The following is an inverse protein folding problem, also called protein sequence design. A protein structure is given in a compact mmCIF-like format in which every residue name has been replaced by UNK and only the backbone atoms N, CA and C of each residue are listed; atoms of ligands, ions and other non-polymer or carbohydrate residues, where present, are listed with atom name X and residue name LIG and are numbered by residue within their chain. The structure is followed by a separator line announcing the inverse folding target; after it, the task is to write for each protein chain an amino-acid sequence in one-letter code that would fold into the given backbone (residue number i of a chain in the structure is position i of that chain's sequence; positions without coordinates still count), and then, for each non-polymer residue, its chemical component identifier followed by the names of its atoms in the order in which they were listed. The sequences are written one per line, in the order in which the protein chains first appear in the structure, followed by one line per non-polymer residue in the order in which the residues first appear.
data_IF_404382075758
#
_entry.id   IF_404382075758
#
_cell.length_a   1.000
_cell.length_b   1.000
_cell.length_c   1.000
_cell.angle_alpha   90.00
_cell.angle_beta   90.00
_cell.angle_gamma   90.00
#
_symmetry.space_group_name_H-M   'P 1'
#
loop_
_entity.id
_entity.type
_entity.pdbx_description
1 polymer ?
#
# COMPACT_ATOMS: atom_id res chain seq x y z
N UNK A 1 33.02 41.17 -11.75
CA UNK A 1 31.99 41.48 -10.35
C UNK A 1 30.80 40.85 -9.95
N UNK A 2 30.12 39.97 -11.02
CA UNK A 2 29.11 39.08 -10.90
C UNK A 2 29.56 37.39 -10.85
N UNK A 3 30.67 37.25 -11.32
CA UNK A 3 31.33 35.77 -10.97
C UNK A 3 31.48 36.01 -9.11
N UNK A 4 31.87 36.66 -8.48
CA UNK A 4 32.05 37.42 -6.94
C UNK A 4 31.10 36.90 -6.60
N UNK A 5 29.98 37.26 -7.03
CA UNK A 5 28.31 37.23 -6.11
C UNK A 5 28.18 35.48 -6.25
N UNK A 6 28.14 34.69 -7.77
CA UNK A 6 27.68 33.33 -7.45
C UNK A 6 28.97 32.76 -6.64
N UNK A 7 30.25 32.79 -6.48
CA UNK A 7 30.60 32.38 -5.95
C UNK A 7 30.48 31.91 -4.24
N UNK A 8 29.89 33.36 -3.90
CA UNK A 8 29.58 33.53 -2.68
C UNK A 8 28.51 32.91 -2.10
N UNK A 9 27.21 32.61 -2.99
CA UNK A 9 25.97 32.27 -2.81
C UNK A 9 25.81 30.83 -2.48
N UNK A 10 26.93 30.00 -3.61
CA UNK A 10 27.89 28.47 -3.31
C UNK A 10 27.69 28.77 -2.01
N UNK A 11 29.34 29.63 -1.65
CA UNK A 11 29.95 29.21 -0.13
C UNK A 11 29.16 29.06 0.68
N UNK A 12 27.95 30.67 0.57
CA UNK A 12 26.82 30.73 1.71
C UNK A 12 25.82 28.87 2.05
N UNK A 13 25.75 28.58 0.53
CA UNK A 13 24.36 27.52 0.80
C UNK A 13 24.78 26.29 0.83
N UNK A 14 26.14 26.15 1.21
CA UNK A 14 26.98 25.25 1.69
C UNK A 14 27.11 25.09 2.83
N UNK A 15 27.18 26.00 4.05
CA UNK A 15 27.53 26.58 5.52
C UNK A 15 25.85 26.70 5.36
N UNK A 16 25.02 26.70 5.08
CA UNK A 16 23.84 27.07 5.36
C UNK A 16 22.74 25.71 5.77
N UNK A 17 23.32 24.84 4.79
CA UNK A 17 22.91 23.87 4.61
C UNK A 17 23.42 22.83 5.68
N UNK A 18 24.31 22.51 6.43
CA UNK A 18 24.91 22.22 7.69
C UNK A 18 24.70 20.72 8.11
N UNK A 19 24.54 20.01 7.30
CA UNK A 19 24.72 18.15 7.43
C UNK A 19 25.64 17.65 6.74
N UNK A 20 26.52 16.89 7.18
CA UNK A 20 27.04 15.69 6.54
C UNK A 20 26.52 15.14 6.02
N UNK A 21 27.50 14.26 4.65
CA UNK A 21 26.82 14.27 3.14
C UNK A 21 26.42 13.08 3.56
N UNK A 22 24.90 12.68 4.29
CA UNK A 22 24.41 11.28 4.93
C UNK A 22 22.77 11.46 4.01
N UNK A 23 22.69 11.52 2.50
CA UNK A 23 21.24 10.26 2.13
C UNK A 23 20.08 11.27 2.32
N UNK A 24 19.59 11.62 1.12
CA UNK A 24 17.65 12.14 0.94
C UNK A 24 18.16 13.15 1.34
N UNK A 25 18.65 14.05 0.08
CA UNK A 25 17.88 15.45 -0.17
C UNK A 25 17.05 15.67 -1.11
N UNK A 26 15.57 15.19 -0.53
CA UNK A 26 14.94 15.49 -1.80
C UNK A 26 15.39 17.24 -2.33
N UNK A 27 15.46 17.78 -3.90
CA UNK A 27 15.97 18.41 -4.08
C UNK A 27 15.09 19.69 -4.09
N UNK A 28 15.36 20.30 -2.88
CA UNK A 28 14.93 21.81 -3.23
C UNK A 28 15.99 22.61 -3.25
N UNK A 29 16.73 22.90 -4.58
CA UNK A 29 17.47 23.74 -5.46
C UNK A 29 16.48 24.41 -6.61
N UNK A 30 14.90 24.10 -6.31
CA UNK A 30 14.26 24.46 -7.47
C UNK A 30 14.30 26.60 -7.32
N UNK A 31 15.54 27.44 -7.02
CA UNK A 31 15.63 28.57 -6.88
C UNK A 31 17.29 28.52 -7.55
N UNK A 32 18.08 28.36 -7.67
CA UNK A 32 18.99 28.86 -8.17
C UNK A 32 18.70 28.77 -10.09
N UNK A 33 18.62 29.68 -10.36
CA UNK A 33 18.51 29.47 -12.15
C UNK A 33 19.87 29.64 -12.15
N UNK A 34 20.12 28.99 -13.20
CA UNK A 34 21.03 28.71 -14.05
C UNK A 34 21.56 30.04 -14.43
N UNK A 35 23.34 30.54 -14.33
CA UNK A 35 24.20 32.04 -14.75
C UNK A 35 23.64 32.42 -16.41
N UNK A 36 23.50 31.53 -16.93
CA UNK A 36 23.01 31.62 -18.47
C UNK A 36 21.64 32.11 -17.93
N UNK A 37 20.94 32.19 -17.37
CA UNK A 37 19.03 32.22 -17.87
C UNK A 37 19.62 33.82 -16.78
N UNK A 38 20.01 34.03 -15.65
CA UNK A 38 20.46 35.00 -15.12
C UNK A 38 20.70 36.42 -15.88
N UNK A 39 21.54 35.94 -16.66
CA UNK A 39 22.25 36.88 -17.88
C UNK A 39 21.05 37.26 -19.04
N UNK A 40 20.22 35.70 -19.54
CA UNK A 40 19.52 35.86 -20.38
C UNK A 40 18.76 37.35 -19.98
N UNK A 41 18.18 37.02 -18.57
CA UNK A 41 16.43 37.84 -18.40
C UNK A 41 16.98 39.40 -19.01
N UNK A 42 18.53 39.67 -18.24
CA UNK A 42 19.35 40.83 -18.54
C UNK A 42 20.10 41.36 -19.73
N UNK A 43 19.30 40.76 -20.43
CA UNK A 43 19.86 40.23 -21.97
C UNK A 43 18.97 40.95 -22.55
N UNK A 44 17.54 40.57 -22.30
CA UNK A 44 16.04 40.76 -22.32
C UNK A 44 15.75 39.57 -24.04
N UNK A 45 16.25 38.50 -24.17
CA UNK A 45 16.26 37.38 -24.71
C UNK A 45 14.46 37.06 -24.59
N UNK A 46 13.73 37.41 -25.10
CA UNK A 46 12.36 36.52 -25.14
C UNK A 46 12.00 35.25 -24.94
N UNK A 47 12.85 34.46 -25.70
CA UNK A 47 13.19 33.26 -25.98
C UNK A 47 13.54 32.15 -24.90
N UNK A 48 14.67 33.17 -23.90
CA UNK A 48 14.73 32.12 -22.57
C UNK A 48 13.78 32.43 -21.68
N UNK A 49 13.18 33.99 -21.74
CA UNK A 49 11.52 33.87 -20.59
C UNK A 49 10.87 32.53 -20.84
N UNK A 50 10.48 32.57 -22.04
CA UNK A 50 9.71 31.28 -22.29
C UNK A 50 10.27 29.66 -22.33
N UNK A 51 11.36 30.11 -22.21
CA UNK A 51 12.33 28.21 -21.45
C UNK A 51 11.45 28.22 -20.27
N UNK A 52 11.68 29.02 -19.36
CA UNK A 52 11.74 28.76 -18.30
C UNK A 52 10.90 28.41 -17.34
N UNK A 53 9.79 28.97 -18.22
CA UNK A 53 8.21 29.10 -17.93
C UNK A 53 7.39 27.46 -18.28
N UNK A 54 8.31 27.36 -19.88
CA UNK A 54 8.14 25.90 -20.24
C UNK A 54 8.91 24.88 -19.04
N UNK A 55 9.96 24.93 -18.91
CA UNK A 55 10.39 24.03 -17.97
C UNK A 55 9.84 24.21 -16.76
N UNK A 56 9.23 25.17 -16.05
CA UNK A 56 8.34 25.21 -14.97
C UNK A 56 7.20 24.36 -14.79
N UNK A 57 6.57 24.29 -16.15
CA UNK A 57 5.63 23.91 -16.59
C UNK A 57 5.55 22.60 -16.76
N UNK A 58 6.46 22.15 -17.05
CA UNK A 58 6.91 20.68 -17.95
C UNK A 58 7.34 19.81 -16.74
N UNK A 59 8.43 20.55 -15.94
CA UNK A 59 8.47 19.56 -14.64
C UNK A 59 7.52 19.64 -13.37
N UNK A 60 6.49 20.43 -13.48
CA UNK A 60 5.38 20.43 -12.97
C UNK A 60 4.38 18.94 -13.49
N UNK A 61 4.39 19.24 -14.78
CA UNK A 61 3.42 18.02 -15.61
C UNK A 61 4.34 16.73 -15.39
N UNK A 62 5.55 16.31 -15.73
CA UNK A 62 6.20 15.58 -14.93
C UNK A 62 5.96 14.96 -13.48
N UNK A 63 6.70 15.29 -12.89
CA UNK A 63 5.74 15.36 -11.56
C UNK A 63 4.41 14.76 -11.26
N UNK A 64 3.51 15.26 -12.19
CA UNK A 64 1.76 14.99 -12.17
C UNK A 64 1.61 13.34 -12.92
N UNK A 65 2.86 13.29 -13.89
CA UNK A 65 2.46 11.82 -14.69
C UNK A 65 3.59 10.92 -13.89
N UNK A 66 4.41 11.40 -12.76
CA UNK A 66 5.53 10.34 -12.18
C UNK A 66 4.47 9.74 -10.80
N UNK A 67 3.07 10.49 -10.29
CA UNK A 67 2.37 11.22 -9.25
C UNK A 67 1.14 9.42 -9.90
N UNK A 68 1.09 9.50 -11.07
CA UNK A 68 -0.27 9.06 -11.56
C UNK A 68 0.40 7.91 -11.76
N UNK A 69 1.59 7.57 -12.29
CA UNK A 69 2.57 6.41 -13.04
C UNK A 69 2.38 5.35 -11.68
N UNK A 70 2.63 5.95 -10.43
CA UNK A 70 2.80 5.42 -8.87
C UNK A 70 1.62 5.33 -8.64
N UNK A 71 0.98 5.88 -8.55
CA UNK A 71 -0.56 4.96 -8.46
C UNK A 71 -1.13 3.96 -9.36
N UNK A 72 -1.32 4.01 -10.64
CA UNK A 72 -1.78 3.03 -11.49
C UNK A 72 -0.64 1.95 -11.12
N UNK A 73 0.53 1.96 -10.60
CA UNK A 73 1.19 0.70 -10.43
C UNK A 73 0.83 0.46 -8.32
N UNK A 74 0.24 1.10 -7.77
CA UNK A 74 -0.15 1.04 -6.61
C UNK A 74 -1.55 -0.22 -6.42
N UNK A 75 -2.28 0.37 -7.67
CA UNK A 75 -3.64 -0.37 -8.04
C UNK A 75 -3.43 -1.26 -8.59
N UNK A 76 -2.76 -1.77 -9.53
CA UNK A 76 -2.61 -3.17 -10.53
C UNK A 76 -1.52 -3.93 -8.73
N UNK A 77 -0.92 -3.44 -8.32
CA UNK A 77 -0.80 -4.70 -7.10
C UNK A 77 -1.62 -4.69 -6.46
N UNK A 78 -2.78 -3.72 -5.69
CA UNK A 78 -3.67 -4.67 -4.82
C UNK A 78 -4.79 -5.35 -5.63
N UNK A 79 -5.54 -4.53 -6.85
CA UNK A 79 -6.21 -5.61 -7.50
C UNK A 79 -5.30 -6.99 -7.76
N UNK A 80 -4.58 -7.47 -7.73
CA UNK A 80 -3.43 -8.70 -7.92
C UNK A 80 -3.55 -9.08 -7.28
N UNK A 81 -3.30 -8.40 -5.44
CA UNK A 81 -2.37 -9.25 -4.44
C UNK A 81 -4.07 -8.93 -3.33
N UNK A 82 -3.93 -7.60 -3.00
CA UNK A 82 -5.01 -7.33 -1.95
C UNK A 82 -6.10 -7.73 -2.47
N UNK A 83 -7.18 -7.37 -2.99
CA UNK A 83 -8.30 -7.72 -3.31
C UNK A 83 -8.51 -9.15 -3.16
N UNK A 84 -7.94 -9.66 -4.15
CA UNK A 84 -8.17 -11.22 -3.87
C UNK A 84 -8.03 -11.75 -2.30
N UNK A 85 -7.28 -11.44 -1.95
CA UNK A 85 -7.39 -12.30 -0.30
C UNK A 85 -8.09 -11.12 0.61
N UNK A 86 -8.57 -10.56 0.35
CA UNK A 86 -10.07 -9.38 1.17
C UNK A 86 -11.47 -10.52 0.77
N UNK A 87 -11.15 -10.39 -0.71
CA UNK A 87 -12.38 -11.41 -1.12
C UNK A 87 -12.72 -12.40 -0.14
N UNK A 88 -11.81 -13.51 -0.72
CA UNK A 88 -11.42 -14.71 0.15
C UNK A 88 -11.44 -15.08 1.30
N UNK A 89 -10.87 -13.84 2.14
CA UNK A 89 -11.00 -13.77 3.49
C UNK A 89 -12.30 -13.54 3.68
N UNK A 90 -13.41 -12.64 3.64
CA UNK A 90 -14.48 -12.04 3.74
C UNK A 90 -15.64 -13.24 2.98
N UNK A 91 -15.38 -13.98 2.13
CA UNK A 91 -16.34 -15.37 1.49
C UNK A 91 -16.26 -16.50 2.56
N UNK A 92 -14.60 -16.21 3.40
CA UNK A 92 -14.85 -17.50 4.51
C UNK A 92 -15.85 -16.64 5.54
N UNK A 93 -14.96 -15.47 5.76
CA UNK A 93 -16.23 -15.65 6.82
C UNK A 93 -17.43 -15.47 6.81
N UNK A 94 -18.12 -15.11 5.98
CA UNK A 94 -19.65 -15.14 5.79
C UNK A 94 -19.54 -16.19 5.60
N UNK A 95 -19.14 -17.65 5.06
CA UNK A 95 -19.51 -19.04 4.81
C UNK A 95 -19.46 -19.43 6.55
N UNK A 96 -18.80 -18.76 7.26
CA UNK A 96 -18.63 -19.17 8.85
C UNK A 96 -20.03 -18.56 9.77
N UNK A 97 -20.01 -17.43 9.39
CA UNK A 97 -21.52 -16.89 9.79
C UNK A 97 -23.04 -17.10 9.63
N UNK A 98 -22.80 -17.98 8.45
CA UNK A 98 -24.14 -18.30 7.84
C UNK A 98 -24.20 -19.67 8.41
N UNK A 99 -23.08 -21.04 8.61
CA UNK A 99 -23.12 -21.85 9.32
C UNK A 99 -23.73 -21.32 10.67
N UNK A 100 -23.12 -20.58 11.35
CA UNK A 100 -23.36 -20.03 12.50
C UNK A 100 -24.90 -19.76 12.91
N UNK A 101 -25.29 -19.06 12.07
CA UNK A 101 -26.82 -18.43 12.27
C UNK A 101 -27.67 -19.51 11.96
N UNK A 102 -27.47 -20.66 10.90
CA UNK A 102 -28.25 -21.63 10.80
C UNK A 102 -28.38 -22.76 12.19
N UNK A 103 -27.27 -22.77 12.77
CA UNK A 103 -27.10 -22.97 14.32
C UNK A 103 -27.93 -22.69 15.42
N UNK A 104 -27.69 -21.05 14.81
CA UNK A 104 -28.59 -20.49 16.66
C UNK A 104 -30.23 -20.27 16.10
N UNK A 105 -30.69 -20.51 15.10
CA UNK A 105 -31.73 -20.61 14.99
C UNK A 105 -32.89 -20.83 15.56
N UNK A 106 -33.06 -22.78 15.95
CA UNK A 106 -33.49 -23.60 16.77
C UNK A 106 -33.39 -23.25 18.38
N UNK A 107 -31.97 -22.49 18.63
CA UNK A 107 -31.88 -21.48 20.23
C UNK A 107 -32.89 -20.82 20.49
N UNK A 108 -33.32 -19.81 19.70
CA UNK A 108 -34.11 -18.72 19.44
C UNK A 108 -35.47 -18.93 19.40
N UNK A 109 -35.67 -20.23 18.77
CA UNK A 109 -37.22 -20.58 18.45
C UNK A 109 -37.16 -21.30 19.78
N UNK A 110 -36.44 -22.13 20.41
CA UNK A 110 -36.31 -22.91 22.07
C UNK A 110 -36.29 -21.84 22.93
N UNK A 111 -35.74 -20.14 22.91
CA UNK A 111 -35.93 -19.73 23.63
C UNK A 111 -37.08 -19.02 24.24
N UNK A 112 -37.94 -18.97 23.19
CA UNK A 112 -39.56 -19.02 23.42
C UNK A 112 -40.08 -19.53 24.12
N UNK A 113 -39.92 -20.97 23.97
CA UNK A 113 -40.37 -22.05 24.81
C UNK A 113 -39.75 -23.00 26.24
N UNK A 114 -38.93 -21.68 26.66
CA UNK A 114 -37.94 -21.56 27.98
C UNK A 114 -37.07 -23.05 28.62
N UNK A 115 -36.71 -23.90 27.61
CA UNK A 115 -36.12 -24.98 27.82
C UNK A 115 -34.63 -24.65 27.42
N UNK A 116 -33.87 -23.57 28.56
CA UNK A 116 -32.76 -23.37 28.58
C UNK A 116 -31.81 -24.63 29.34
N UNK A 117 -30.76 -25.04 28.31
CA UNK A 117 -29.64 -25.95 28.91
C UNK A 117 -28.47 -25.32 28.96
N UNK A 118 -27.74 -25.84 29.51
CA UNK A 118 -26.36 -25.09 29.40
C UNK A 118 -25.24 -26.07 29.99
N UNK A 119 -23.95 -26.02 29.46
CA UNK A 119 -23.01 -26.94 30.31
C UNK A 119 -22.06 -26.47 30.61
N UNK A 120 -21.44 -26.17 31.88
CA UNK A 120 -20.47 -25.45 32.74
C UNK A 120 -19.83 -26.51 33.30
N UNK A 121 -18.39 -26.27 33.22
CA UNK A 121 -17.33 -27.57 33.79
C UNK A 121 -17.73 -29.15 34.04
N UNK A 122 -18.77 -29.10 32.59
CA UNK A 122 -18.89 -30.86 32.61
C UNK A 122 -20.55 -31.05 33.56
N UNK A 123 -21.20 -29.59 34.07
CA UNK A 123 -22.61 -30.14 34.38
C UNK A 123 -23.47 -29.53 33.66
N UNK A 124 -24.70 -30.04 33.63
CA UNK A 124 -25.78 -29.74 33.22
C UNK A 124 -26.37 -28.57 33.80
N UNK A 125 -27.03 -27.37 33.53
CA UNK A 125 -27.61 -26.74 33.69
C UNK A 125 -28.62 -25.93 33.35
N UNK A 126 -30.01 -26.32 33.97
CA UNK A 126 -31.07 -26.15 33.42
C UNK A 126 -32.16 -24.64 34.08
N UNK A 127 -31.27 -24.22 35.08
CA UNK A 127 -31.60 -23.02 35.72
C UNK A 127 -30.53 -21.96 35.17
N UNK A 128 -31.38 -20.78 34.83
CA UNK A 128 -30.30 -19.55 34.23
C UNK A 128 -29.95 -19.29 35.36
N UNK A 129 -30.19 -18.93 36.76
CA UNK A 129 -29.56 -18.48 38.14
C UNK A 129 -28.40 -19.21 37.80
N UNK A 130 -28.20 -20.47 38.19
CA UNK A 130 -27.52 -21.15 38.30
C UNK A 130 -26.35 -21.39 37.39
N UNK A 131 -26.89 -21.42 36.24
CA UNK A 131 -26.12 -21.55 35.41
C UNK A 131 -24.92 -20.17 35.14
N UNK A 132 -25.80 -19.04 35.43
CA UNK A 132 -24.88 -17.30 35.49
C UNK A 132 -23.60 -17.37 36.37
N UNK A 133 -24.38 -18.05 37.63
CA UNK A 133 -23.50 -18.47 38.90
C UNK A 133 -21.95 -19.33 38.37
N UNK A 134 -22.64 -20.31 37.76
CA UNK A 134 -21.57 -21.41 37.58
C UNK A 134 -19.91 -20.68 36.42
N UNK A 135 -20.46 -19.52 35.33
CA UNK A 135 -20.07 -18.85 34.52
C UNK A 135 -19.12 -18.21 35.31
N UNK A 136 -19.93 -17.47 36.52
CA UNK A 136 -18.72 -16.33 37.30
C UNK A 136 -17.48 -17.47 38.09
N UNK A 137 -18.20 -18.27 38.51
CA UNK A 137 -17.06 -19.03 39.59
C UNK A 137 -15.85 -19.78 38.33
N UNK A 138 -16.39 -20.16 37.12
CA UNK A 138 -15.23 -20.91 36.75
C UNK A 138 -14.53 -20.08 36.07
N UNK A 139 -14.78 -18.56 35.54
CA UNK A 139 -13.99 -17.46 35.31
C UNK A 139 -13.40 -17.08 36.63
N UNK A 140 -13.79 -16.93 37.82
CA UNK A 140 -12.74 -16.64 38.92
C UNK A 140 -11.80 -17.47 39.13
N UNK A 141 -12.03 -19.01 38.81
CA UNK A 141 -11.32 -20.18 39.11
C UNK A 141 -10.19 -20.36 37.99
N UNK A 142 -10.41 -19.37 36.66
CA UNK A 142 -9.44 -19.29 35.53
C UNK A 142 -8.21 -17.98 36.11
N UNK A 143 -8.96 -17.13 36.63
CA UNK A 143 -8.12 -15.86 37.21
C UNK A 143 -7.18 -16.64 38.14
N UNK A 144 -7.44 -17.35 39.37
CA UNK A 144 -6.57 -17.83 39.85
C UNK A 144 -5.41 -18.40 39.30
N UNK A 145 -5.14 -19.64 38.28
CA UNK A 145 -4.81 -20.23 37.23
C UNK A 145 -3.56 -19.47 36.59
N UNK A 146 -4.03 -18.26 36.37
CA UNK A 146 -3.43 -17.34 35.09
C UNK A 146 -4.11 -17.90 33.88
N UNK A 147 -5.02 -18.87 33.72
CA UNK A 147 -4.72 -19.14 32.03
C UNK A 147 -5.76 -19.23 31.34
N UNK A 148 -5.88 -19.11 30.19
CA UNK A 148 -7.33 -19.28 29.30
C UNK A 148 -7.62 -20.45 29.36
N UNK A 149 -9.06 -20.88 29.47
CA UNK A 149 -9.65 -22.14 29.05
C UNK A 149 -11.22 -22.15 28.83
N UNK A 150 -11.47 -23.57 28.19
CA UNK A 150 -13.06 -23.62 28.01
C UNK A 150 -13.59 -23.77 29.30
N UNK A 151 -14.35 -22.99 29.74
CA UNK A 151 -15.63 -23.42 30.81
C UNK A 151 -16.83 -24.16 30.29
N UNK A 152 -17.35 -24.14 29.09
CA UNK A 152 -18.26 -25.06 28.78
C UNK A 152 -18.42 -24.73 27.55
N UNK A 153 -19.94 -25.08 27.29
CA UNK A 153 -20.49 -25.45 26.04
C UNK A 153 -22.22 -25.16 25.82
N UNK A 154 -22.88 -24.00 25.19
CA UNK A 154 -24.19 -24.10 25.02
C UNK A 154 -24.47 -24.45 23.56
N UNK A 155 -25.33 -25.51 23.79
CA UNK A 155 -25.71 -25.59 21.74
C UNK A 155 -24.69 -25.95 20.75
N UNK A 156 -23.63 -26.51 21.01
CA UNK A 156 -22.79 -26.57 20.14
C UNK A 156 -21.68 -25.36 20.12
N UNK A 157 -21.69 -24.34 20.97
CA UNK A 157 -20.78 -23.19 20.98
C UNK A 157 -20.10 -23.39 22.18
N UNK A 158 -18.57 -23.25 21.77
CA UNK A 158 -17.73 -23.55 23.10
C UNK A 158 -17.37 -22.38 23.75
N UNK A 159 -17.16 -22.20 25.15
CA UNK A 159 -17.48 -21.00 25.41
C UNK A 159 -15.74 -20.91 26.12
N UNK A 160 -14.73 -19.88 25.95
CA UNK A 160 -13.59 -19.74 26.41
C UNK A 160 -13.53 -18.56 27.00
N UNK A 161 -13.15 -18.49 28.40
CA UNK A 161 -13.00 -17.25 29.10
C UNK A 161 -11.58 -17.24 29.14
N UNK A 162 -11.16 -15.54 28.90
CA UNK A 162 -9.66 -15.34 29.25
C UNK A 162 -9.84 -14.39 30.10
N UNK A 163 -8.80 -13.76 31.67
CA UNK A 163 -8.96 -12.81 31.51
C UNK A 163 -7.66 -11.86 31.11
N UNK A 164 -8.65 -10.48 31.38
CA UNK A 164 -7.78 -9.30 30.56
C UNK A 164 -7.06 -8.25 31.84
N UNK A 165 -6.05 -9.05 32.38
CA UNK A 165 -5.42 -8.08 32.70
C UNK A 165 -4.59 -7.07 33.30
N UNK A 166 -4.88 -5.96 32.10
CA UNK A 166 -5.41 -4.86 31.68
C UNK A 166 -6.30 -4.13 31.99
N UNK A 167 -7.16 -4.16 31.49
CA UNK A 167 -8.68 -3.79 31.50
C UNK A 167 -9.23 -4.18 32.96
N UNK A 168 -8.73 -5.23 33.47
CA UNK A 168 -9.08 -6.33 34.68
C UNK A 168 -10.74 -6.77 34.84
N UNK A 169 -10.65 -7.28 33.47
CA UNK A 169 -11.98 -7.30 33.09
C UNK A 169 -11.84 -8.69 32.07
N UNK A 170 -13.19 -9.98 32.59
CA UNK A 170 -13.37 -10.94 31.84
C UNK A 170 -13.59 -10.81 30.57
N UNK A 171 -13.26 -11.89 29.98
CA UNK A 171 -13.45 -11.80 28.08
C UNK A 171 -14.08 -13.12 28.09
N UNK A 172 -15.40 -13.69 27.25
CA UNK A 172 -15.57 -14.69 27.49
C UNK A 172 -15.79 -14.21 25.36
N UNK A 173 -15.35 -15.66 25.00
CA UNK A 173 -15.41 -15.58 23.69
C UNK A 173 -15.91 -16.91 23.34
N UNK A 174 -17.31 -16.80 22.95
CA UNK A 174 -18.25 -17.85 22.14
C UNK A 174 -17.54 -18.06 20.86
N UNK A 175 -17.08 -19.63 20.40
CA UNK A 175 -16.03 -19.78 19.64
C UNK A 175 -17.25 -21.10 18.92
N UNK A 176 -17.31 -21.11 17.25
CA UNK A 176 -17.95 -21.90 16.71
C UNK A 176 -17.27 -22.18 15.26
N UNK A 177 -17.90 -21.57 13.88
CA UNK A 177 -17.22 -21.48 13.22
C UNK A 177 -16.61 -19.92 13.37
N UNK A 178 -17.04 -19.22 13.74
CA UNK A 178 -16.72 -17.88 13.75
C UNK A 178 -16.29 -17.76 15.51
N UNK A 179 -15.64 -16.37 16.40
CA UNK A 179 -15.29 -16.18 17.22
C UNK A 179 -16.44 -14.89 17.60
N UNK A 180 -17.28 -14.53 19.03
CA UNK A 180 -17.67 -13.34 19.21
C UNK A 180 -17.24 -13.28 20.65
N UNK A 181 -16.66 -12.18 20.75
CA UNK A 181 -16.31 -11.76 22.09
C UNK A 181 -17.50 -11.17 22.96
N UNK A 182 -17.17 -11.27 24.26
CA UNK A 182 -17.90 -10.42 25.39
C UNK A 182 -17.41 -10.20 26.25
N UNK A 183 -17.84 -9.10 27.33
CA UNK A 183 -16.99 -9.00 28.04
C UNK A 183 -18.16 -9.67 29.44
N UNK A 184 -17.54 -10.19 30.34
CA UNK A 184 -18.37 -10.71 31.70
C UNK A 184 -18.46 -9.65 32.89
N UNK A 185 -19.59 -9.18 33.92
CA UNK A 185 -19.69 -8.05 34.61
C UNK A 185 -20.36 -9.06 35.77
N UNK A 186 -20.06 -8.59 36.92
CA UNK A 186 -20.55 -9.17 37.79
C UNK A 186 -22.24 -9.58 37.98
N UNK A 187 -23.23 -9.16 37.34
CA UNK A 187 -24.64 -9.84 37.10
C UNK A 187 -24.39 -10.56 36.77
N UNK A 188 -25.18 -11.85 37.37
CA UNK A 188 -25.24 -13.18 36.89
C UNK A 188 -26.36 -13.14 35.64
N UNK A 189 -27.33 -12.70 35.46
CA UNK A 189 -28.50 -13.10 34.60
C UNK A 189 -28.11 -11.48 33.48
N UNK A 190 -27.52 -10.70 33.52
CA UNK A 190 -27.14 -9.48 32.59
C UNK A 190 -26.02 -10.44 31.87
N UNK A 191 -25.27 -11.39 32.37
CA UNK A 191 -23.60 -11.98 31.57
C UNK A 191 -24.82 -13.31 30.83
N UNK A 192 -25.64 -13.78 31.22
CA UNK A 192 -26.67 -14.44 29.85
C UNK A 192 -27.33 -13.61 29.12
N UNK A 193 -27.77 -12.81 29.26
CA UNK A 193 -28.69 -11.63 28.31
C UNK A 193 -27.46 -11.51 27.40
N UNK A 194 -25.82 -10.60 27.88
CA UNK A 194 -25.40 -10.75 26.91
C UNK A 194 -24.71 -11.88 25.86
N UNK A 195 -24.94 -13.31 26.58
CA UNK A 195 -24.04 -14.32 25.90
C UNK A 195 -25.77 -14.27 24.35
N UNK A 196 -26.67 -14.12 24.54
CA UNK A 196 -27.82 -13.91 24.01
C UNK A 196 -27.88 -12.98 22.83
N UNK A 197 -27.87 -11.62 23.28
CA UNK A 197 -27.27 -10.66 22.52
C UNK A 197 -26.27 -10.68 21.21
N UNK A 198 -25.50 -11.77 21.94
CA UNK A 198 -24.05 -12.18 20.85
C UNK A 198 -24.72 -12.80 19.77
N UNK A 199 -25.74 -13.95 20.31
CA UNK A 199 -26.22 -14.73 19.55
C UNK A 199 -27.55 -14.22 18.17
N UNK A 200 -27.91 -13.21 18.41
CA UNK A 200 -29.01 -12.16 18.10
C UNK A 200 -28.26 -11.47 16.88
N UNK A 201 -27.03 -10.82 17.67
CA UNK A 201 -26.33 -10.19 16.66
C UNK A 201 -25.57 -10.63 15.68
N UNK A 202 -26.06 -12.12 15.54
CA UNK A 202 -25.40 -12.86 14.14
C UNK A 202 -25.81 -12.60 13.34
N UNK A 203 -27.32 -12.29 12.67
CA UNK A 203 -28.15 -12.24 11.77
C UNK A 203 -27.33 -10.29 11.16
N UNK A 204 -27.10 -9.54 12.16
CA UNK A 204 -26.38 -8.64 12.28
C UNK A 204 -25.37 -8.50 11.40
N UNK A 205 -24.58 -9.10 11.95
CA UNK A 205 -23.18 -9.09 12.03
C UNK A 205 -22.93 -9.76 10.02
N UNK A 206 -23.75 -10.66 10.04
CA UNK A 206 -23.87 -11.51 8.27
C UNK A 206 -24.54 -10.46 7.22
N UNK A 207 -25.24 -9.80 7.78
CA UNK A 207 -25.73 -8.82 6.67
C UNK A 207 -24.87 -7.24 6.39
N UNK A 208 -24.13 -7.50 7.49
CA UNK A 208 -22.69 -6.12 7.99
C UNK A 208 -21.34 -6.60 7.00
N UNK A 209 -21.33 -8.06 6.73
CA UNK A 209 -19.91 -8.80 5.96
C UNK A 209 -20.82 -9.02 4.64
N UNK A 210 -21.92 -9.61 4.51
CA UNK A 210 -22.32 -9.39 2.71
C UNK A 210 -22.56 -7.86 2.02
N UNK A 211 -23.00 -6.93 3.25
CA UNK A 211 -22.43 -5.43 2.55
C UNK A 211 -21.27 -5.09 2.35
N UNK A 212 -20.34 -5.21 3.36
CA UNK A 212 -19.13 -5.07 2.81
C UNK A 212 -18.10 -6.09 1.95
N UNK A 213 -18.64 -7.36 1.52
CA UNK A 213 -18.53 -7.82 0.29
C UNK A 213 -18.84 -7.31 -0.79
N UNK A 214 -20.05 -6.87 -0.89
CA UNK A 214 -20.60 -6.01 -2.09
C UNK A 214 -19.56 -4.37 -2.20
N UNK A 215 -19.12 -3.78 -1.43
CA UNK A 215 -18.44 -2.53 -1.11
C UNK A 215 -17.25 -3.46 -2.24
N UNK A 216 -16.46 -4.23 -1.53
CA UNK A 216 -15.28 -4.72 -1.69
C UNK A 216 -15.05 -4.89 -3.41
N UNK A 217 -16.40 -5.48 -3.98
CA UNK A 217 -16.36 -5.89 -5.35
C UNK A 217 -16.37 -4.54 -6.17
N UNK A 218 -17.18 -3.94 -5.74
CA UNK A 218 -17.35 -2.45 -5.95
C UNK A 218 -16.55 -1.53 -6.10
N UNK A 219 -15.34 -1.55 -4.86
CA UNK A 219 -14.05 -0.84 -5.32
C UNK A 219 -13.09 -2.20 -6.29
N UNK A 220 -13.13 -2.96 -5.86
CA UNK A 220 -12.20 -3.78 -7.31
C UNK A 220 -13.07 -3.64 -8.90
N UNK A 221 -14.16 -3.09 -9.04
CA UNK A 221 -14.39 -2.62 -10.35
C UNK A 221 -13.94 -1.39 -10.84
N UNK A 222 -14.13 -0.47 -9.83
CA UNK A 222 -14.00 1.14 -9.71
C UNK A 222 -12.48 1.24 -9.81
N UNK A 223 -11.57 0.52 -9.40
CA UNK A 223 -10.08 0.23 -9.43
C UNK A 223 -9.77 -0.38 -10.65
N UNK A 224 -10.18 -1.27 -11.13
CA UNK A 224 -9.67 -2.08 -12.96
C UNK A 224 -10.15 -0.54 -13.92
N UNK A 225 -11.66 0.04 -13.59
CA UNK A 225 -11.56 1.39 -14.70
C UNK A 225 -10.44 2.57 -14.26
N UNK A 226 -10.15 2.93 -13.03
CA UNK A 226 -8.77 4.06 -12.93
C UNK A 226 -7.57 3.34 -13.33
N UNK A 227 -7.69 1.79 -13.53
CA UNK A 227 -6.07 1.79 -14.08
C UNK A 227 -5.74 1.77 -15.14
N UNK A 228 -7.03 1.65 -15.97
CA UNK A 228 -7.14 1.60 -17.70
C UNK A 228 -7.24 2.96 -18.09
N UNK A 229 -7.75 4.17 -17.55
CA UNK A 229 -7.40 5.57 -17.87
C UNK A 229 -5.86 6.35 -17.97
N UNK A 230 -5.64 6.73 -18.88
CA UNK A 230 -4.61 7.01 -18.75
C UNK A 230 -4.32 8.72 -18.75
N UNK A 231 -2.90 8.99 -18.48
CA UNK A 231 -2.98 10.29 -17.74
C UNK A 231 -3.75 11.44 -18.77
N UNK A 232 -4.73 12.66 -17.47
CA UNK A 232 -5.04 13.17 -18.48
C UNK A 232 -4.35 14.34 -18.95
N UNK A 233 -3.16 14.78 -18.94
CA UNK A 233 -2.93 15.83 -18.95
C UNK A 233 -1.28 15.30 -19.98
N UNK A 234 -1.41 13.94 -20.75
CA UNK A 234 -0.41 13.69 -21.50
C UNK A 234 -0.55 14.01 -23.06
N UNK A 235 -1.43 14.93 -23.49
CA UNK A 235 -1.02 15.69 -24.48
C UNK A 235 -0.57 16.92 -24.49
N UNK A 236 -1.45 17.54 -23.51
CA UNK A 236 -0.34 18.64 -22.81
C UNK A 236 1.20 19.03 -22.50
N UNK A 237 1.42 17.48 -22.19
CA UNK A 237 2.72 17.25 -21.28
C UNK A 237 3.72 16.99 -22.79
N UNK A 238 3.14 16.56 -23.82
CA UNK A 238 3.74 15.94 -25.13
C UNK A 238 3.90 17.11 -25.98
N UNK A 239 2.90 18.13 -26.27
CA UNK A 239 3.08 19.87 -26.44
C UNK A 239 4.23 20.51 -26.30
N UNK A 240 4.25 20.78 -24.55
CA UNK A 240 4.98 21.40 -24.11
C UNK A 240 6.37 21.00 -24.19
N UNK A 241 6.65 19.58 -23.85
CA UNK A 241 8.06 19.16 -24.35
C UNK A 241 8.69 19.34 -25.82
N UNK A 242 7.55 19.55 -26.88
CA UNK A 242 8.62 19.44 -27.83
C UNK A 242 8.50 20.85 -28.34
N UNK A 243 7.43 22.20 -27.93
CA UNK A 243 7.99 22.84 -27.98
C UNK A 243 9.01 23.56 -26.93
N UNK A 244 9.38 22.78 -25.79
CA UNK A 244 10.56 23.26 -25.29
C UNK A 244 12.05 22.38 -26.02
N UNK A 245 12.01 21.74 -26.48
CA UNK A 245 12.53 20.66 -27.18
C UNK A 245 13.43 21.45 -28.28
N UNK A 246 11.64 22.53 -29.47
CA UNK A 246 12.50 23.12 -30.28
C UNK A 246 13.33 24.45 -29.74
N UNK A 247 12.74 25.46 -29.10
CA UNK A 247 13.47 26.57 -28.65
C UNK A 247 14.50 26.62 -27.75
N UNK A 248 14.98 24.94 -27.13
CA UNK A 248 16.30 24.52 -27.02
C UNK A 248 16.97 24.56 -27.97
N UNK A 249 16.65 23.72 -29.32
CA UNK A 249 17.61 24.04 -30.41
C UNK A 249 17.82 25.39 -31.29
N UNK A 250 16.96 25.91 -30.83
CA UNK A 250 16.86 27.52 -31.79
C UNK A 250 18.01 27.87 -30.40
N UNK A 251 18.23 28.35 -29.49
CA UNK A 251 19.27 28.68 -28.10
C UNK A 251 20.51 28.33 -28.52
N UNK A 252 20.46 26.74 -28.51
CA UNK A 252 21.79 26.51 -28.97
C UNK A 252 22.60 26.61 -30.02
N UNK A 253 21.84 27.24 -31.19
CA UNK A 253 22.28 27.80 -32.65
C UNK A 253 22.54 29.49 -32.15
N UNK A 254 21.61 29.91 -31.57
CA UNK A 254 22.07 31.37 -31.35
C UNK A 254 23.60 31.26 -30.55
N UNK A 255 23.99 30.55 -29.36
CA UNK A 255 25.25 30.34 -28.73
C UNK A 255 26.12 30.00 -29.32
N UNK A 256 25.81 29.49 -30.50
CA UNK A 256 27.16 29.35 -31.89
C UNK A 256 27.61 30.58 -31.98
N UNK A 257 26.54 31.26 -32.76
CA UNK A 257 26.53 32.24 -33.90
C UNK A 257 27.06 33.49 -32.66
N UNK A 258 27.18 33.35 -31.80
CA UNK A 258 27.11 34.74 -30.91
C UNK A 258 28.78 34.46 -30.38
N UNK A 259 29.34 33.28 -29.97
CA UNK A 259 30.39 33.03 -30.30
C UNK A 259 31.41 33.00 -30.76
N UNK A 260 30.84 33.08 -32.13
CA UNK A 260 31.97 33.27 -33.47
C UNK A 260 32.06 35.02 -33.92
N UNK A 261 30.97 35.22 -33.48
CA UNK A 261 30.72 36.80 -33.81
C UNK A 261 31.53 37.65 -32.95
N UNK A 262 32.06 37.46 -31.79
CA UNK A 262 33.02 38.21 -30.43
C UNK A 262 34.36 37.44 -30.68
N UNK A 263 35.13 37.95 -31.73
CA UNK A 263 36.48 37.34 -31.58
C UNK A 263 37.20 37.98 -30.58
N UNK A 264 36.53 36.76 -29.40
CA UNK A 264 37.94 36.14 -28.45
C UNK A 264 38.40 35.10 -29.11
N UNK A 265 39.88 35.51 -28.91
CA UNK A 265 41.05 34.66 -29.12
C UNK A 265 41.09 33.92 -28.64
N UNK A 266 41.67 32.30 -28.42
CA UNK A 266 42.21 31.54 -27.96
C UNK A 266 42.97 31.87 -26.36
N UNK A 267 42.63 31.51 -26.16
CA UNK A 267 42.92 31.58 -24.22
C UNK A 267 42.08 31.63 -22.91
N UNK A 268 41.47 31.12 -23.04
CA UNK A 268 40.56 30.33 -21.67
C UNK A 268 40.55 28.57 -21.26
N UNK A 269 41.06 28.03 -22.86
CA UNK A 269 40.49 26.55 -22.61
C UNK A 269 41.29 25.69 -21.95
N UNK A 270 42.03 26.19 -20.89
CA UNK A 270 43.34 25.18 -20.76
C UNK A 270 43.49 24.95 -18.78
N UNK A 271 42.53 25.27 -18.28
CA UNK A 271 42.78 25.55 -16.68
C UNK A 271 41.27 24.54 -15.66
N UNK A 272 39.77 24.25 -16.64
CA UNK A 272 38.66 23.70 -16.40
C UNK A 272 38.88 22.30 -16.82
N UNK A 273 39.65 21.69 -17.29
CA UNK A 273 39.90 19.88 -17.60
C UNK A 273 41.11 19.61 -17.21
N UNK A 274 40.70 19.11 -15.37
CA UNK A 274 41.80 17.83 -14.92
C UNK A 274 40.97 17.32 -13.54
N UNK A 275 40.88 16.16 -13.90
CA UNK A 275 39.85 15.61 -12.87
C UNK A 275 40.10 15.14 -11.73
N UNK A 276 40.06 16.02 -10.48
CA UNK A 276 40.35 15.94 -9.08
C UNK A 276 40.15 14.45 -8.87
N UNK A 277 41.03 13.66 -8.63
CA UNK A 277 41.08 12.30 -8.43
C UNK A 277 40.94 12.64 -6.86
N UNK A 278 39.83 11.86 -6.41
CA UNK A 278 39.59 12.01 -4.86
C UNK A 278 40.13 10.98 -4.02
N UNK A 279 41.20 11.24 -2.85
CA UNK A 279 41.86 9.79 -2.57
C UNK A 279 40.36 9.61 -1.45
N UNK A 280 40.38 8.79 -1.28
CA UNK A 280 38.85 8.30 -0.53
C UNK A 280 39.89 7.00 0.30
N UNK A 281 40.26 7.62 1.74
CA UNK A 281 40.75 6.54 2.90
C UNK A 281 39.24 6.17 3.38
N UNK A 282 38.66 5.08 3.27
CA UNK A 282 37.90 4.43 3.66
C UNK A 282 36.88 3.84 3.21
N UNK A 283 36.77 2.28 3.54
CA UNK A 283 35.76 1.52 3.77
C UNK A 283 34.99 0.88 1.92
N UNK A 284 35.37 -0.18 1.91
CA UNK A 284 34.33 -0.99 0.66
C UNK A 284 32.91 -0.92 0.83
N UNK A 285 31.77 -0.43 0.10
CA UNK A 285 30.85 -0.98 -0.02
C UNK A 285 30.54 -0.76 -2.18
N UNK A 286 30.24 -1.99 -2.25
CA UNK A 286 29.99 -2.27 -4.12
C UNK A 286 29.36 -1.46 -4.50
N UNK A 287 29.69 -1.24 -5.96
CA UNK A 287 29.15 -1.13 -7.40
C UNK A 287 28.12 -1.59 -7.17
N UNK A 288 26.83 -0.44 -7.14
CA UNK A 288 25.40 -0.70 -7.75
C UNK A 288 24.81 -0.18 -7.71
N UNK A 289 24.61 1.11 -8.49
CA UNK A 289 23.64 2.30 -9.08
C UNK A 289 24.14 3.09 -10.10
N UNK A 290 24.24 2.88 -11.00
CA UNK A 290 24.29 3.48 -12.26
C UNK A 290 23.23 3.24 -13.22
N UNK A 291 22.29 4.23 -13.70
CA UNK A 291 21.00 4.03 -14.68
C UNK A 291 20.28 3.62 -14.40
N UNK A 292 19.27 4.49 -13.58
CA UNK A 292 18.13 4.44 -13.98
C UNK A 292 17.07 5.28 -14.58
N UNK A 293 17.58 5.58 -16.17
CA UNK A 293 17.39 6.03 -17.16
C UNK A 293 17.10 4.74 -17.90
N UNK A 294 16.36 4.43 -18.68
CA UNK A 294 15.84 3.70 -19.73
C UNK A 294 15.83 1.82 -19.43
N UNK A 295 14.99 1.76 -18.28
CA UNK A 295 13.96 0.43 -18.74
C UNK A 295 12.84 0.75 -17.85
N UNK A 296 11.67 0.74 -19.01
CA UNK A 296 10.50 0.28 -18.80
C UNK A 296 10.35 -1.08 -18.13
N UNK A 297 10.00 -0.63 -17.12
CA UNK A 297 10.02 -2.17 -16.80
C UNK A 297 7.86 -2.54 -16.56
N UNK A 298 8.41 -3.97 -17.36
CA UNK A 298 6.97 -4.42 -17.85
C UNK A 298 5.85 -4.52 -16.43
N UNK A 299 4.56 -4.08 -16.60
CA UNK A 299 3.39 -3.62 -15.74
C UNK A 299 3.49 -5.09 -15.05
N UNK A 300 2.98 -5.14 -13.88
CA UNK A 300 2.76 -6.64 -13.03
C UNK A 300 1.77 -7.18 -13.97
N UNK A 301 1.10 -7.15 -14.41
CA UNK A 301 -0.11 -7.37 -15.45
C UNK A 301 0.33 -8.09 -16.67
N UNK A 302 1.65 -7.36 -17.22
CA UNK A 302 1.83 -7.60 -18.34
C UNK A 302 3.25 -8.89 -18.04
N UNK A 303 3.89 -8.78 -16.84
CA UNK A 303 4.56 -9.69 -16.41
C UNK A 303 3.49 -10.85 -15.89
N UNK A 304 2.38 -10.89 -15.49
CA UNK A 304 1.43 -11.95 -15.18
C UNK A 304 0.98 -12.34 -16.06
N UNK A 305 0.92 -12.18 -17.10
CA UNK A 305 0.30 -12.83 -18.87
C UNK A 305 1.33 -13.05 -19.47
N UNK A 306 2.76 -12.56 -19.62
CA UNK A 306 3.99 -13.40 -20.39
C UNK A 306 4.00 -14.56 -19.21
N UNK A 307 4.20 -14.23 -17.96
CA UNK A 307 3.92 -16.06 -17.11
C UNK A 307 3.00 -16.97 -17.57
N UNK A 308 1.79 -16.77 -17.51
CA UNK A 308 0.39 -17.25 -18.43
C UNK A 308 0.92 -18.25 -19.30
N UNK A 309 1.23 -17.19 -20.12
CA UNK A 309 1.50 -17.42 -21.89
C UNK A 309 2.66 -18.54 -21.53
N UNK A 310 4.36 -17.92 -21.01
CA UNK A 310 4.64 -19.58 -21.13
C UNK A 310 4.18 -20.79 -20.54
N UNK A 311 3.73 -20.40 -19.22
CA UNK A 311 3.21 -21.74 -18.79
C UNK A 311 1.78 -22.73 -19.54
N UNK A 312 1.19 -21.76 -20.71
CA UNK A 312 0.34 -22.29 -21.41
C UNK A 312 1.20 -22.81 -23.15
N UNK A 313 2.50 -22.42 -23.09
CA UNK A 313 3.64 -22.90 -23.97
C UNK A 313 4.27 -24.11 -23.63
N UNK A 314 4.51 -24.07 -22.46
CA UNK A 314 5.51 -25.01 -21.71
C UNK A 314 4.29 -26.51 -21.64
N UNK A 315 3.04 -26.43 -21.41
CA UNK A 315 2.20 -27.25 -21.15
C UNK A 315 1.58 -27.87 -23.03
N UNK A 316 1.65 -27.29 -23.58
CA UNK A 316 1.77 -27.58 -25.08
C UNK A 316 2.95 -28.17 -25.70
N UNK A 317 3.98 -27.51 -25.05
CA UNK A 317 5.21 -28.36 -26.06
C UNK A 317 5.19 -29.99 -25.00
N UNK A 318 5.14 -30.00 -23.95
CA UNK A 318 5.17 -31.27 -22.97
C UNK A 318 4.26 -32.42 -23.55
N UNK A 319 2.64 -32.01 -23.99
CA UNK A 319 1.97 -32.81 -24.95
C UNK A 319 2.50 -33.03 -26.21
N UNK A 320 3.44 -32.33 -26.97
CA UNK A 320 4.04 -32.52 -28.12
C UNK A 320 4.99 -33.55 -28.06
N UNK A 321 5.89 -33.65 -27.12
CA UNK A 321 7.28 -34.46 -26.61
C UNK A 321 6.36 -35.92 -26.50
N UNK A 322 5.46 -35.63 -25.59
CA UNK A 322 4.61 -36.59 -24.93
C UNK A 322 4.42 -37.95 -26.22
N UNK A 323 3.65 -36.85 -26.90
CA UNK A 323 3.12 -37.23 -28.68
C UNK A 323 4.31 -38.07 -29.46
N UNK A 324 5.33 -37.40 -29.44
CA UNK A 324 6.59 -38.10 -30.13
C UNK A 324 7.31 -39.23 -29.42
N UNK A 325 7.07 -39.38 -27.66
CA UNK A 325 7.70 -40.65 -27.58
C UNK A 325 6.76 -41.88 -27.86
N UNK A 326 5.48 -41.50 -28.02
CA UNK A 326 4.12 -42.86 -28.13
C UNK A 326 4.70 -43.50 -29.60
N UNK A 327 4.91 -42.19 -30.46
CA UNK A 327 5.21 -42.91 -32.20
C UNK A 327 6.31 -43.89 -32.23
N UNK A 328 7.45 -43.50 -31.26
CA UNK A 328 8.42 -44.35 -31.66
C UNK A 328 8.77 -45.43 -31.02
N UNK A 329 7.70 -46.22 -30.26
CA UNK A 329 7.27 -47.55 -29.75
C UNK A 329 6.47 -48.45 -30.62
#
# INVERSE_FOLDING_TARGET
MWQILENKQKFISQIMTSKSPVRACEDVDDAALSYAEIKALATGNPYIREKMDLDIQVSKLKLMKANHTSQKYRLETDIAKNYPVQIAAQKEQIAGLRADREAVKPILEEKEKDNFSMMIGGKTYTDRKEAGTAILAACAGLKAVKSNGQIGEFHGFSLNASYDSFYQTYKLTIKRQCSYQIEIGKDVLGNLQRISNALTGIEKRLTEAEQKMENLLSQLATAQEEVEKPFPKEAELTEKMERLAELNSLLNMDEKGTSEALGMGEDIAAVADSPRCAVTMAGRVSELSHTADSVQKPSVLGKLKQAQERLSHEAKNWKHTAKKKEQQL
#
